data_IF_893031818709
#
_entry.id   IF_893031818709
#
_cell.length_a   1.000
_cell.length_b   1.000
_cell.length_c   1.000
_cell.angle_alpha   90.00
_cell.angle_beta   90.00
_cell.angle_gamma   90.00
#
_symmetry.space_group_name_H-M   'P 1'
#
loop_
_entity.id
_entity.type
_entity.pdbx_description
1 polymer ?
#
# COMPACT_ATOMS: atom_id res chain seq x y z
N UNK A 1 -19.22 -12.98 -8.36
CA UNK A 1 -18.99 -12.27 -9.91
C UNK A 1 -17.33 -12.89 -10.04
N UNK A 2 -17.17 -13.40 -11.15
CA UNK A 2 -15.45 -13.53 -11.51
C UNK A 2 -14.39 -12.56 -11.40
N UNK A 3 -13.49 -12.53 -10.42
CA UNK A 3 -12.48 -11.51 -10.72
C UNK A 3 -12.11 -11.85 -11.98
N UNK A 4 -12.04 -10.49 -13.01
CA UNK A 4 -11.32 -10.15 -14.56
C UNK A 4 -10.40 -10.46 -13.55
N UNK A 5 -9.36 -11.20 -14.17
CA UNK A 5 -7.70 -11.25 -13.44
C UNK A 5 -6.90 -10.04 -14.77
N UNK A 6 -6.81 -9.43 -14.32
CA UNK A 6 -5.85 -8.38 -15.12
C UNK A 6 -4.59 -9.36 -16.02
N UNK A 7 -4.59 -9.18 -17.37
CA UNK A 7 -3.10 -9.50 -18.32
C UNK A 7 -1.66 -9.32 -17.31
N UNK A 8 -0.87 -10.37 -18.16
CA UNK A 8 0.68 -9.69 -17.06
C UNK A 8 1.24 -8.48 -17.49
N UNK A 9 1.07 -7.85 -18.70
CA UNK A 9 1.38 -6.55 -19.37
C UNK A 9 0.38 -5.58 -18.22
N UNK A 10 -0.56 -5.96 -18.64
CA UNK A 10 -1.33 -4.79 -17.52
C UNK A 10 -1.24 -4.67 -16.14
N UNK A 11 -0.98 -5.74 -15.43
CA UNK A 11 -0.63 -5.98 -14.36
C UNK A 11 0.38 -5.50 -14.03
N UNK A 12 1.22 -5.18 -14.78
CA UNK A 12 2.94 -4.09 -14.83
C UNK A 12 2.61 -2.94 -14.92
N UNK A 13 1.79 -2.42 -15.89
CA UNK A 13 1.72 -1.56 -16.45
C UNK A 13 1.06 -0.35 -15.11
N UNK A 14 -0.43 -1.13 -14.78
CA UNK A 14 -1.25 -0.79 -13.42
C UNK A 14 -0.06 -1.08 -12.12
N UNK A 15 0.67 -1.94 -12.07
CA UNK A 15 1.92 -1.73 -10.65
C UNK A 15 2.92 0.18 -10.68
N UNK A 16 2.72 0.04 -11.93
CA UNK A 16 3.76 1.95 -12.00
C UNK A 16 2.79 2.48 -12.13
N UNK A 17 1.70 2.58 -11.96
CA UNK A 17 0.76 3.70 -12.14
C UNK A 17 -0.59 3.98 -13.29
N UNK A 18 -0.29 2.44 -14.36
CA UNK A 18 -1.85 2.95 -15.54
C UNK A 18 -2.78 2.05 -14.47
N UNK A 19 -3.98 3.29 -14.83
CA UNK A 19 -5.15 3.32 -14.87
C UNK A 19 -5.50 1.82 -15.45
N UNK A 20 -6.54 0.72 -14.86
CA UNK A 20 -6.72 -0.51 -15.50
C UNK A 20 -8.46 -0.54 -15.87
N UNK A 21 -8.58 -0.67 -16.67
CA UNK A 21 -10.42 -0.87 -17.61
C UNK A 21 -11.17 -1.24 -16.17
N UNK A 22 -12.43 -0.36 -16.47
CA UNK A 22 -13.49 -0.36 -15.23
C UNK A 22 -14.15 -2.22 -15.08
N UNK A 23 -14.06 -2.65 -16.01
CA UNK A 23 -14.51 -3.94 -15.51
C UNK A 23 -13.79 -4.88 -14.57
N UNK A 24 -12.46 -4.20 -14.34
CA UNK A 24 -11.46 -4.88 -13.52
C UNK A 24 -11.43 -4.24 -12.27
N UNK A 25 -12.33 -3.22 -11.59
CA UNK A 25 -12.50 -2.48 -10.39
C UNK A 25 -12.53 -3.48 -9.35
N UNK A 26 -13.27 -4.36 -9.41
CA UNK A 26 -13.24 -5.45 -8.14
C UNK A 26 -11.98 -6.03 -7.78
N UNK A 27 -11.37 -5.97 -9.06
CA UNK A 27 -9.70 -7.22 -8.75
C UNK A 27 -9.26 -5.70 -8.25
N UNK A 28 -8.88 -4.92 -8.77
CA UNK A 28 -8.52 -3.43 -8.12
C UNK A 28 -8.86 -2.86 -6.87
N UNK A 29 -9.94 -3.22 -6.28
CA UNK A 29 -10.65 -3.07 -5.00
C UNK A 29 -9.73 -4.31 -3.61
N UNK A 30 -10.26 -5.92 -4.64
CA UNK A 30 -8.99 -6.80 -3.80
C UNK A 30 -7.58 -6.26 -3.48
N UNK A 31 -6.89 -5.81 -4.48
CA UNK A 31 -5.11 -5.47 -4.80
C UNK A 31 -5.23 -4.57 -3.45
N UNK A 32 -5.84 -3.49 -3.70
CA UNK A 32 -5.60 -2.39 -2.61
C UNK A 32 -5.91 -2.74 -0.71
N UNK A 33 -7.33 -3.07 -1.21
CA UNK A 33 -8.07 -3.12 0.10
C UNK A 33 -7.72 -4.75 1.21
N UNK A 34 -7.25 -5.47 0.10
CA UNK A 34 -7.30 -6.96 0.83
C UNK A 34 -6.23 -7.65 1.63
N UNK A 35 -6.17 -8.49 1.90
CA UNK A 35 -5.07 -9.27 2.70
C UNK A 35 -3.34 -9.14 1.98
N UNK A 36 -2.88 -8.95 2.93
CA UNK A 36 -1.59 -8.59 2.04
C UNK A 36 -1.21 -7.32 1.12
N UNK A 37 -1.98 -6.24 0.95
CA UNK A 37 -1.79 -5.13 0.19
C UNK A 37 -0.92 -4.06 0.63
N UNK A 38 -0.35 -3.93 1.94
CA UNK A 38 0.81 -3.28 2.15
C UNK A 38 2.22 -4.22 1.79
N UNK A 39 2.14 -5.58 1.48
CA UNK A 39 3.30 -6.46 1.04
C UNK A 39 3.09 -6.21 -0.15
N UNK A 40 2.46 -6.42 -0.89
CA UNK A 40 2.34 -6.38 -2.40
C UNK A 40 2.87 -4.69 -2.78
N UNK A 41 2.34 -3.90 -2.45
CA UNK A 41 2.72 -2.22 -3.05
C UNK A 41 4.96 -2.35 -2.27
N UNK A 42 5.17 -3.62 -1.09
CA UNK A 42 6.26 -2.71 -0.62
C UNK A 42 7.65 -3.53 -1.78
N UNK A 43 7.05 -4.79 -2.18
CA UNK A 43 7.60 -5.84 -3.07
C UNK A 43 7.65 -4.74 -4.64
N UNK A 44 6.21 -4.34 -4.68
CA UNK A 44 6.35 -3.69 -5.99
C UNK A 44 7.49 -2.11 -6.09
N UNK A 45 7.39 -1.36 -5.40
CA UNK A 45 8.09 -0.55 -5.14
C UNK A 45 10.00 -0.69 -4.78
N UNK A 46 9.96 -1.71 -4.38
CA UNK A 46 11.42 -1.95 -4.21
C UNK A 46 12.01 -2.12 -5.48
N UNK A 47 11.78 -2.77 -6.23
CA UNK A 47 12.14 -3.12 -7.55
C UNK A 47 12.76 -1.84 -8.21
N UNK A 48 12.33 -0.66 -8.44
CA UNK A 48 12.36 0.26 -9.18
C UNK A 48 13.81 0.90 -8.45
N UNK A 49 14.10 1.03 -7.28
CA UNK A 49 15.28 1.70 -6.76
C UNK A 49 16.73 0.48 -6.81
N UNK A 50 16.17 -0.71 -6.87
CA UNK A 50 17.49 -1.45 -6.81
C UNK A 50 17.55 -1.76 -8.34
N UNK A 51 17.27 -1.35 -9.45
CA UNK A 51 17.33 -1.32 -11.08
C UNK A 51 17.90 -0.59 -11.16
N UNK A 52 17.59 0.80 -10.54
CA UNK A 52 18.51 1.88 -10.47
C UNK A 52 20.02 1.53 -10.02
N UNK A 53 20.32 0.89 -9.33
CA UNK A 53 21.03 1.19 -7.75
C UNK A 53 22.63 -0.35 -8.62
N UNK A 54 21.29 -1.32 -9.54
CA UNK A 54 22.15 -2.72 -9.67
C UNK A 54 23.30 -2.84 -10.21
N UNK A 55 23.27 -1.33 -11.53
CA UNK A 55 24.91 -1.31 -12.32
C UNK A 55 25.69 -0.34 -11.25
N UNK A 56 25.45 0.11 -10.45
CA UNK A 56 26.99 0.98 -9.74
C UNK A 56 27.94 -0.68 -8.84
N UNK A 57 26.88 -1.94 -8.93
CA UNK A 57 27.66 -2.95 -8.44
C UNK A 57 28.74 -3.85 -9.73
N UNK A 58 28.51 -3.35 -10.91
CA UNK A 58 29.21 -4.01 -11.63
C UNK A 58 30.41 -3.12 -11.86
N UNK A 59 30.89 -2.05 -11.14
CA UNK A 59 31.93 -1.40 -11.00
C UNK A 59 33.01 -1.97 -9.90
N UNK A 60 34.40 -1.92 -10.32
CA UNK A 60 35.18 -2.63 -9.62
C UNK A 60 35.54 -1.98 -8.00
N UNK A 61 34.78 -2.19 -6.91
CA UNK A 61 35.25 -1.96 -5.64
C UNK A 61 34.99 -2.59 -4.59
N UNK A 62 35.02 -2.15 -3.21
CA UNK A 62 34.92 -3.33 -2.29
C UNK A 62 33.68 -3.43 -1.78
N UNK A 63 33.45 -4.60 -1.61
CA UNK A 63 31.64 -4.96 -0.93
C UNK A 63 31.18 -3.40 0.08
N UNK A 64 32.16 -3.15 1.40
CA UNK A 64 31.97 -1.79 2.04
C UNK A 64 31.34 -0.76 1.25
N UNK A 65 32.56 -0.76 0.26
CA UNK A 65 32.11 0.75 -0.72
C UNK A 65 30.55 0.80 -1.15
N UNK A 66 30.41 -0.62 -1.77
CA UNK A 66 29.29 -0.87 -2.76
C UNK A 66 27.78 -0.29 -1.77
N UNK A 67 28.03 -1.16 -0.72
CA UNK A 67 26.92 -0.80 0.81
C UNK A 67 26.84 0.27 1.04
N UNK A 68 27.58 1.36 1.27
CA UNK A 68 27.72 2.46 1.85
C UNK A 68 26.82 3.45 0.65
N UNK A 69 27.15 3.29 -0.83
CA UNK A 69 26.42 4.29 -1.73
C UNK A 69 25.21 3.36 -2.07
N UNK A 70 24.85 2.29 -2.16
CA UNK A 70 23.76 1.69 -2.14
C UNK A 70 22.62 2.05 -1.23
N UNK A 71 23.12 1.17 0.28
CA UNK A 71 22.42 0.70 1.00
C UNK A 71 21.34 2.82 1.45
N UNK A 72 22.31 3.42 1.72
CA UNK A 72 21.08 4.55 2.40
C UNK A 72 20.11 5.04 1.27
N UNK A 73 20.80 4.87 0.31
CA UNK A 73 19.42 5.57 -1.16
C UNK A 73 18.32 3.98 -1.09
N UNK A 74 18.77 2.85 -1.19
CA UNK A 74 17.72 1.81 -0.92
C UNK A 74 16.71 1.88 0.09
N UNK A 75 17.06 2.18 1.47
CA UNK A 75 16.30 1.98 2.20
C UNK A 75 16.09 3.08 2.81
N UNK A 76 15.82 4.69 2.02
CA UNK A 76 15.33 5.72 2.19
C UNK A 76 14.87 5.18 1.33
N UNK A 77 14.53 4.91 -0.43
CA UNK A 77 13.33 4.45 -1.27
C UNK A 77 12.04 3.58 -0.25
N UNK A 78 12.64 2.35 0.32
CA UNK A 78 11.90 1.72 1.16
C UNK A 78 11.08 2.53 2.13
N UNK A 79 11.79 3.05 3.05
CA UNK A 79 11.16 3.64 4.02
C UNK A 79 9.54 4.40 3.25
N UNK A 80 10.36 5.46 2.65
CA UNK A 80 9.07 6.76 1.44
C UNK A 80 8.35 5.86 1.33
N UNK A 81 8.52 4.40 0.29
CA UNK A 81 7.33 3.58 0.11
C UNK A 81 6.45 3.32 1.12
N UNK A 82 7.17 2.99 2.06
CA UNK A 82 5.85 2.42 3.41
C UNK A 82 5.19 3.24 3.87
N UNK A 83 5.63 4.48 4.29
CA UNK A 83 5.05 6.12 4.99
C UNK A 83 4.22 6.12 3.55
N UNK A 84 4.11 6.56 2.33
CA UNK A 84 3.50 7.02 1.35
C UNK A 84 2.38 5.53 1.26
N UNK A 85 2.51 4.56 1.39
CA UNK A 85 1.93 3.43 0.91
C UNK A 85 0.21 3.90 1.23
N UNK A 86 0.03 4.48 2.36
CA UNK A 86 -1.41 4.71 2.74
C UNK A 86 -2.08 5.54 1.78
N UNK A 87 -1.44 7.13 1.41
CA UNK A 87 -1.97 8.23 0.64
C UNK A 87 -1.95 7.46 -0.81
N UNK A 88 -0.93 6.69 -1.42
CA UNK A 88 -0.81 6.13 -2.61
C UNK A 88 -2.20 4.92 -2.59
N UNK A 89 -2.64 3.94 -2.23
CA UNK A 89 -3.75 3.48 -2.24
C UNK A 89 -5.30 4.08 -1.99
N UNK A 90 -4.81 5.45 -1.29
CA UNK A 90 -6.09 5.81 -1.72
C UNK A 90 -6.32 6.84 -2.65
N UNK A 91 -5.19 7.25 -3.49
CA UNK A 91 -5.12 7.94 -4.56
C UNK A 91 -5.43 6.98 -5.81
N UNK A 92 -5.31 5.57 -5.76
CA UNK A 92 -4.95 4.47 -6.66
C UNK A 92 -7.05 4.22 -6.18
N UNK A 93 -7.60 4.25 -5.32
CA UNK A 93 -9.03 3.99 -5.20
C UNK A 93 -10.01 5.03 -6.01
N UNK A 94 -9.40 6.48 -5.59
CA UNK A 94 -10.06 7.41 -6.12
C UNK A 94 -9.92 7.57 -7.75
N UNK A 95 -8.67 7.21 -8.12
CA UNK A 95 -8.38 7.03 -10.06
C UNK A 95 -9.56 6.36 -10.44
N UNK A 96 -9.83 4.50 -9.90
CA UNK A 96 -10.88 4.31 -9.92
C UNK A 96 -11.79 4.19 -9.49
N UNK A 97 -12.44 5.33 -9.31
CA UNK A 97 -14.01 5.88 -8.80
C UNK A 97 -14.41 4.76 -7.99
N UNK A 98 -13.40 4.48 -6.96
CA UNK A 98 -13.80 3.31 -6.01
C UNK A 98 -13.74 4.67 -4.72
N UNK A 99 -14.41 3.83 -3.50
CA UNK A 99 -14.16 4.94 -2.08
C UNK A 99 -12.91 4.61 -1.35
N UNK A 100 -12.12 6.08 -1.10
CA UNK A 100 -10.93 5.64 -0.76
C UNK A 100 -10.51 5.78 1.02
N UNK A 101 -12.18 5.56 1.39
CA UNK A 101 -12.15 4.97 2.72
C UNK A 101 -11.94 3.13 3.44
N UNK A 102 -12.14 2.61 1.97
CA UNK A 102 -12.32 1.16 1.97
C UNK A 102 -10.79 0.51 2.42
N UNK A 103 -9.62 1.71 2.34
CA UNK A 103 -8.42 1.16 3.10
C UNK A 103 -8.40 1.07 4.23
N UNK A 104 -9.22 1.77 4.88
CA UNK A 104 -9.34 2.03 6.54
C UNK A 104 -10.72 0.54 6.71
N UNK A 105 -11.54 0.49 5.91
CA UNK A 105 -12.58 -0.60 6.35
C UNK A 105 -11.78 -1.97 6.69
N UNK A 106 -10.35 -2.89 5.88
CA UNK A 106 -9.89 -3.67 6.11
C UNK A 106 -9.10 -3.54 7.86
N UNK A 107 -8.94 -2.38 7.75
CA UNK A 107 -8.18 -2.07 9.39
C UNK A 107 -9.04 -2.14 10.62
N UNK A 108 -10.47 -1.83 10.06
CA UNK A 108 -11.52 -1.49 11.42
C UNK A 108 -12.09 -2.93 11.70
N UNK A 109 -12.00 -3.64 10.58
CA UNK A 109 -12.47 -5.18 11.07
C UNK A 109 -11.59 -5.87 11.80
N UNK A 110 -9.95 -5.89 11.49
CA UNK A 110 -9.39 -6.29 12.07
C UNK A 110 -9.12 -6.05 13.39
N UNK A 111 -9.28 -4.43 13.86
CA UNK A 111 -9.22 -3.65 15.25
C UNK A 111 -10.90 -4.12 15.83
N UNK A 112 -11.59 -4.50 15.03
CA UNK A 112 -13.00 -4.37 15.63
C UNK A 112 -12.69 -5.18 16.68
N UNK A 113 -11.73 -6.57 17.35
CA UNK A 113 -11.34 -7.47 18.19
C UNK A 113 -11.43 -6.41 19.08
N UNK A 114 -10.44 -5.53 19.36
CA UNK A 114 -9.90 -4.67 19.90
C UNK A 114 -10.64 -3.46 20.46
N UNK A 115 -11.44 -3.15 19.45
CA UNK A 115 -12.29 -2.21 19.28
C UNK A 115 -13.68 -2.67 20.76
N UNK A 116 -14.44 -3.93 20.62
CA UNK A 116 -15.11 -5.01 21.34
C UNK A 116 -14.90 -5.22 22.82
N UNK A 117 -13.07 -5.62 22.85
CA UNK A 117 -12.39 -5.67 24.19
C UNK A 117 -12.56 -4.21 24.98
N UNK A 118 -12.52 -3.09 24.29
CA UNK A 118 -12.18 -1.85 24.90
C UNK A 118 -14.04 -1.94 25.37
N UNK A 119 -14.84 -1.72 24.49
CA UNK A 119 -16.01 -1.38 24.84
C UNK A 119 -16.78 -2.47 26.33
N UNK A 120 -16.39 -3.42 26.39
CA UNK A 120 -16.25 -4.45 27.12
C UNK A 120 -15.77 -3.97 28.26
N UNK A 121 -14.47 -3.50 28.33
CA UNK A 121 -13.76 -2.85 30.13
C UNK A 121 -14.35 -1.82 30.24
N UNK A 122 -14.73 -0.41 29.17
CA UNK A 122 -14.62 1.02 29.37
C UNK A 122 -15.90 1.06 28.99
N UNK A 123 -17.15 0.96 28.29
CA UNK A 123 -18.01 0.89 28.10
C UNK A 123 -18.39 1.56 26.49
N UNK A 124 -19.23 1.37 25.63
CA UNK A 124 -19.86 2.35 24.90
C UNK A 124 -19.09 3.72 24.19
N UNK A 125 -18.55 3.56 23.09
CA UNK A 125 -18.00 5.41 22.72
C UNK A 125 -19.21 5.95 22.95
N UNK A 126 -19.28 7.23 22.83
CA UNK A 126 -20.43 8.35 22.98
C UNK A 126 -20.60 8.45 21.82
N UNK A 127 -21.51 9.09 21.21
CA UNK A 127 -22.30 9.17 20.02
C UNK A 127 -21.80 10.49 19.05
N UNK A 128 -21.09 11.40 20.07
CA UNK A 128 -20.14 12.78 20.23
C UNK A 128 -18.84 12.70 19.41
N UNK A 129 -18.30 11.07 19.81
CA UNK A 129 -16.83 10.79 19.39
C UNK A 129 -17.02 10.10 18.05
N UNK A 130 -18.45 10.23 17.01
CA UNK A 130 -18.11 9.50 15.87
C UNK A 130 -17.25 10.26 14.70
N UNK A 131 -16.89 11.75 15.03
CA UNK A 131 -15.97 12.56 14.39
C UNK A 131 -14.94 11.76 14.78
N UNK A 132 -14.17 11.31 15.25
CA UNK A 132 -12.98 10.97 15.53
C UNK A 132 -12.65 9.38 15.11
N UNK A 133 -13.86 8.45 15.09
CA UNK A 133 -13.43 7.62 13.68
C UNK A 133 -12.87 7.48 12.52
N UNK A 134 -13.08 8.87 12.10
CA UNK A 134 -12.36 9.11 10.49
C UNK A 134 -10.67 9.81 11.84
N UNK A 135 -9.89 8.45 11.28
CA UNK A 135 -8.61 8.79 11.95
C UNK A 135 -7.56 9.84 11.43
N UNK A 136 -8.38 10.53 9.96
CA UNK A 136 -7.29 10.77 8.90
C UNK A 136 -8.14 11.97 8.18
N UNK A 137 -7.42 13.50 8.47
CA UNK A 137 -8.09 14.54 7.48
C UNK A 137 -7.65 14.23 5.85
N UNK A 138 -6.43 13.59 5.59
CA UNK A 138 -6.14 13.43 4.43
C UNK A 138 -6.36 11.93 3.94
#
# INVERSE_FOLDING_TARGET
MAVSRPAPLQYLAYAYGRRLPDSMREFVAADLTGPGAIRRHMIRYSIPPLLILAPLWLLPASLYVHLEMTVPIYFWAVVMAFVLNKIWRRHRLAQHGLDPNLVDVANRERNARLHEDYARRYGARPESARWQANSSPF
#
